data_IF_007809132299
#
_entry.id   IF_007809132299
#
_cell.length_a   1.000
_cell.length_b   1.000
_cell.length_c   1.000
_cell.angle_alpha   90.00
_cell.angle_beta   90.00
_cell.angle_gamma   90.00
#
_symmetry.space_group_name_H-M   'P 1'
#
loop_
_entity.id
_entity.type
_entity.pdbx_description
1 polymer ?
#
# COMPACT_ATOMS: atom_id res chain seq x y z
N UNK A 1 4.02 -3.84 -7.68
CA UNK A 1 5.47 -4.23 -7.21
C UNK A 1 5.91 -5.43 -6.63
N UNK A 2 4.91 -6.48 -6.27
CA UNK A 2 4.97 -7.65 -5.93
C UNK A 2 6.09 -8.52 -5.70
N UNK A 3 6.71 -7.99 -7.29
CA UNK A 3 7.55 -8.92 -8.16
C UNK A 3 8.97 -8.66 -7.96
N UNK A 4 9.46 -7.04 -7.29
CA UNK A 4 11.04 -6.80 -7.18
C UNK A 4 11.66 -7.81 -6.42
N UNK A 5 11.52 -8.81 -5.60
CA UNK A 5 12.26 -9.73 -4.61
C UNK A 5 12.43 -10.86 -5.23
N UNK A 6 11.49 -10.98 -6.83
CA UNK A 6 11.38 -11.94 -7.25
C UNK A 6 12.85 -11.93 -8.39
N UNK A 7 12.53 -11.04 -9.07
CA UNK A 7 13.63 -9.97 -10.25
C UNK A 7 14.72 -9.85 -9.95
N UNK A 8 15.02 -9.10 -8.38
CA UNK A 8 16.22 -8.76 -8.17
C UNK A 8 16.99 -9.60 -6.73
N UNK A 9 16.37 -10.32 -6.49
CA UNK A 9 16.71 -11.04 -5.14
C UNK A 9 16.86 -10.22 -3.94
N UNK A 10 17.60 -11.14 -2.69
CA UNK A 10 17.39 -10.10 -1.59
C UNK A 10 18.53 -9.35 -1.47
N UNK A 11 18.46 -7.75 -0.68
CA UNK A 11 19.29 -7.05 -0.62
C UNK A 11 20.62 -6.59 -1.93
N UNK A 12 19.92 -6.09 -2.80
CA UNK A 12 19.71 -6.01 -4.27
C UNK A 12 20.15 -4.51 -4.27
N UNK A 13 19.84 -3.39 -3.52
CA UNK A 13 18.94 -1.82 -3.54
C UNK A 13 20.56 -1.09 -2.62
N UNK A 14 20.75 0.20 -2.45
CA UNK A 14 21.36 0.55 -2.19
C UNK A 14 20.36 1.58 -1.18
N UNK A 15 19.17 1.78 -2.20
CA UNK A 15 17.93 2.88 -2.00
C UNK A 15 17.01 2.38 -2.78
N UNK A 16 15.68 2.56 -2.04
CA UNK A 16 14.48 2.37 -2.48
C UNK A 16 13.27 3.39 -2.59
N UNK A 17 13.18 4.06 -3.64
CA UNK A 17 11.84 5.11 -3.61
C UNK A 17 10.65 4.69 -3.48
N UNK A 18 9.57 4.66 -2.62
CA UNK A 18 8.10 4.65 -3.48
C UNK A 18 7.63 5.68 -3.27
N UNK A 19 6.61 6.05 -4.49
CA UNK A 19 5.76 7.26 -4.54
C UNK A 19 4.33 7.01 -4.98
N UNK A 20 3.68 6.56 -3.67
CA UNK A 20 1.91 6.23 -4.03
C UNK A 20 1.42 7.23 -4.54
N UNK A 21 0.16 6.96 -5.69
CA UNK A 21 -1.12 7.92 -5.60
C UNK A 21 -0.32 8.05 -7.59
N UNK A 22 -1.89 8.40 -8.00
CA UNK A 22 -1.10 8.92 -9.60
C UNK A 22 -0.37 10.23 -10.01
N UNK A 23 0.13 9.85 -11.23
CA UNK A 23 0.87 11.10 -11.61
C UNK A 23 0.22 12.28 -11.74
N UNK A 24 0.99 13.34 -11.95
CA UNK A 24 0.18 14.42 -12.78
C UNK A 24 0.02 14.47 -14.21
N UNK A 25 0.26 13.95 -14.85
CA UNK A 25 0.04 13.55 -16.02
C UNK A 25 -1.08 12.85 -16.28
N UNK A 26 -1.27 11.76 -15.49
CA UNK A 26 -2.64 10.84 -14.94
C UNK A 26 -3.89 11.69 -14.76
N UNK A 27 -3.72 12.68 -14.26
CA UNK A 27 -4.84 13.34 -13.24
C UNK A 27 -5.04 14.40 -14.47
N UNK A 28 -4.26 15.69 -15.30
CA UNK A 28 -4.53 16.02 -16.06
C UNK A 28 -5.15 15.56 -17.50
N UNK A 29 -5.06 13.87 -17.84
CA UNK A 29 -5.37 13.40 -19.07
C UNK A 29 -6.81 13.26 -18.83
N UNK A 30 -8.00 13.46 -19.71
CA UNK A 30 -9.28 13.35 -19.82
C UNK A 30 -9.94 11.65 -19.99
N UNK A 31 -8.85 11.23 -20.62
CA UNK A 31 -9.40 10.07 -21.07
C UNK A 31 -8.97 8.86 -19.60
N UNK A 32 -8.19 9.76 -18.46
CA UNK A 32 -7.60 8.65 -18.00
C UNK A 32 -9.24 8.48 -16.66
N UNK A 33 -10.18 9.49 -16.51
CA UNK A 33 -11.02 9.74 -15.45
C UNK A 33 -10.70 10.28 -14.28
N UNK A 34 -9.54 11.13 -14.54
CA UNK A 34 -9.64 11.83 -12.85
C UNK A 34 -9.95 13.49 -13.21
N UNK A 35 -10.49 13.75 -13.85
CA UNK A 35 -10.53 14.83 -14.20
C UNK A 35 -11.91 15.59 -13.09
N UNK A 36 -12.11 16.47 -12.29
CA UNK A 36 -13.37 16.67 -11.05
C UNK A 36 -13.95 17.89 -11.82
N UNK A 37 -14.32 18.06 -12.54
CA UNK A 37 -15.23 19.31 -12.73
C UNK A 37 -16.43 18.39 -13.27
N UNK A 38 -17.38 19.46 -13.17
CA UNK A 38 -19.17 19.40 -13.79
C UNK A 38 -19.39 20.06 -15.29
N UNK A 39 -18.17 20.29 -15.76
CA UNK A 39 -18.08 20.81 -17.08
C UNK A 39 -17.95 19.87 -18.42
N UNK A 40 -16.82 18.82 -18.00
CA UNK A 40 -16.96 17.73 -19.05
C UNK A 40 -17.17 16.60 -18.95
N UNK A 41 -18.08 15.76 -19.28
CA UNK A 41 -18.18 14.86 -19.35
C UNK A 41 -17.06 13.55 -20.12
N UNK A 42 -16.99 12.85 -19.20
CA UNK A 42 -15.49 12.40 -19.92
C UNK A 42 -15.70 10.74 -19.26
N UNK A 43 -14.97 9.99 -19.64
CA UNK A 43 -14.78 8.40 -19.10
C UNK A 43 -14.45 8.34 -17.67
N UNK A 44 -14.78 7.96 -16.76
CA UNK A 44 -14.25 7.79 -15.08
C UNK A 44 -14.15 6.55 -15.11
N UNK A 45 -12.58 6.44 -15.55
CA UNK A 45 -11.91 5.13 -15.24
C UNK A 45 -11.22 4.95 -14.18
N UNK A 46 -10.35 5.95 -13.60
CA UNK A 46 -9.33 6.19 -12.21
C UNK A 46 -8.50 4.99 -12.18
N UNK A 47 -8.37 3.52 -13.18
CA UNK A 47 -6.72 3.36 -13.20
C UNK A 47 -5.72 3.84 -13.12
N UNK A 48 -4.64 3.53 -12.12
CA UNK A 48 -3.18 3.37 -12.66
C UNK A 48 -3.01 2.83 -14.28
N UNK A 49 -3.42 1.55 -14.04
CA UNK A 49 -3.14 0.56 -15.45
C UNK A 49 -4.04 -0.14 -16.07
N UNK A 50 -4.18 0.21 -17.12
CA UNK A 50 -5.89 -0.15 -18.16
C UNK A 50 -5.33 -1.79 -18.56
N UNK A 51 -4.29 -2.03 -18.38
CA UNK A 51 -3.66 -3.87 -18.68
C UNK A 51 -4.83 -4.68 -18.05
N UNK A 52 -5.59 -4.45 -16.98
CA UNK A 52 -5.79 -5.77 -15.99
C UNK A 52 -7.38 -4.53 -15.25
N UNK A 53 -7.84 -5.59 -14.36
CA UNK A 53 -8.94 -5.11 -13.35
C UNK A 53 -10.48 -4.49 -14.75
N UNK A 54 -11.30 -4.17 -13.41
CA UNK A 54 -12.88 -3.49 -13.91
C UNK A 54 -12.60 -2.22 -13.69
N UNK A 55 -13.16 -1.43 -14.84
CA UNK A 55 -12.94 0.11 -15.34
C UNK A 55 -14.15 0.71 -13.82
N UNK A 56 -13.81 1.73 -13.33
CA UNK A 56 -14.50 2.13 -12.39
C UNK A 56 -16.28 2.66 -12.66
N UNK A 57 -16.65 2.45 -13.95
CA UNK A 57 -17.62 2.58 -13.81
C UNK A 57 -18.95 1.43 -14.01
N UNK A 58 -17.78 0.40 -14.14
CA UNK A 58 -18.17 -0.82 -14.43
C UNK A 58 -18.59 -1.62 -13.08
N UNK A 59 -17.66 -1.33 -12.20
CA UNK A 59 -17.08 -1.47 -10.50
C UNK A 59 -18.79 -0.74 -10.13
N UNK A 60 -18.76 0.53 -10.29
CA UNK A 60 -20.01 1.23 -9.68
C UNK A 60 -21.26 0.70 -9.83
N UNK A 61 -21.54 0.35 -11.35
CA UNK A 61 -22.52 -0.39 -11.58
C UNK A 61 -23.15 -1.66 -11.37
N UNK A 62 -21.56 -2.70 -11.07
CA UNK A 62 -22.13 -3.88 -10.40
C UNK A 62 -21.51 -4.35 -9.29
N UNK A 63 -21.14 -3.87 -8.51
CA UNK A 63 -20.56 -3.85 -7.07
C UNK A 63 -22.17 -3.75 -6.17
N UNK A 64 -22.37 -4.86 -5.11
CA UNK A 64 -23.30 -4.64 -4.05
C UNK A 64 -22.87 -3.40 -3.36
N UNK A 65 -24.31 -2.85 -2.55
CA UNK A 65 -24.04 -1.77 -1.93
C UNK A 65 -23.04 -1.83 -0.46
N UNK A 66 -24.19 -2.81 0.17
CA UNK A 66 -22.89 -3.47 1.22
C UNK A 66 -21.56 -3.48 1.09
N UNK A 67 -21.21 -4.27 0.12
CA UNK A 67 -19.36 -4.40 -0.33
C UNK A 67 -19.22 -3.09 -0.63
N UNK A 68 -20.00 -2.07 -1.75
CA UNK A 68 -18.76 -0.90 -1.79
C UNK A 68 -18.73 0.36 -0.12
N UNK A 69 -19.89 -0.30 0.66
CA UNK A 69 -19.79 0.81 1.50
C UNK A 69 -18.75 0.14 2.29
N UNK A 70 -18.66 -1.03 2.73
CA UNK A 70 -17.08 -1.48 3.16
C UNK A 70 -15.83 -1.47 2.37
N UNK A 71 -15.79 -1.36 1.17
CA UNK A 71 -15.05 -1.02 0.51
C UNK A 71 -13.92 0.39 0.34
N UNK A 72 -15.30 1.22 0.91
CA UNK A 72 -14.87 2.42 1.11
C UNK A 72 -14.42 3.19 2.23
N UNK A 73 -15.30 2.52 3.25
CA UNK A 73 -14.90 2.18 4.68
C UNK A 73 -13.30 1.52 5.15
N UNK A 74 -13.09 1.10 4.50
CA UNK A 74 -11.55 0.23 4.93
C UNK A 74 -10.05 1.26 4.78
N UNK A 75 -10.57 2.48 3.97
CA UNK A 75 -9.32 3.47 3.96
C UNK A 75 -9.61 4.67 4.88
N UNK A 76 -10.50 4.37 6.07
CA UNK A 76 -10.99 5.16 7.25
C UNK A 76 -10.61 6.46 6.69
N UNK A 77 -10.91 7.18 5.45
CA UNK A 77 -11.23 8.19 4.90
C UNK A 77 -12.63 8.93 5.14
N UNK A 78 -13.81 7.89 4.89
CA UNK A 78 -14.89 7.81 5.41
C UNK A 78 -15.48 7.34 6.12
N UNK A 79 -16.29 7.74 7.19
CA UNK A 79 -17.20 7.00 8.27
C UNK A 79 -17.83 5.93 7.88
N UNK A 80 -18.04 4.88 8.87
CA UNK A 80 -19.09 3.89 8.14
C UNK A 80 -20.82 4.53 7.88
N UNK A 81 -20.66 5.26 8.52
CA UNK A 81 -22.21 5.90 8.01
C UNK A 81 -22.41 6.61 6.72
N UNK A 82 -21.02 7.28 6.53
CA UNK A 82 -21.17 8.16 5.18
C UNK A 82 -20.67 7.23 4.06
N UNK A 83 -19.79 6.41 4.31
CA UNK A 83 -19.70 5.34 3.27
C UNK A 83 -20.93 5.04 2.74
N UNK A 84 -21.85 4.32 3.88
CA UNK A 84 -23.28 3.54 3.76
C UNK A 84 -24.32 4.94 2.93
N UNK A 85 -24.28 5.94 2.98
CA UNK A 85 -24.80 7.44 3.13
C UNK A 85 -24.41 7.21 0.87
N UNK A 86 -23.21 7.36 0.63
CA UNK A 86 -23.01 7.52 -0.47
C UNK A 86 -23.20 6.38 -1.15
N UNK A 87 -22.81 4.77 -0.86
CA UNK A 87 -22.97 3.71 -1.30
C UNK A 87 -24.55 3.48 -1.86
N UNK A 88 -25.27 3.82 -1.12
CA UNK A 88 -26.84 3.64 -0.94
C UNK A 88 -26.95 5.07 -2.53
N UNK A 89 -26.50 6.34 -2.53
CA UNK A 89 -26.98 6.97 -3.61
C UNK A 89 -26.17 6.45 -5.03
N UNK A 90 -25.08 6.02 -4.91
CA UNK A 90 -24.92 5.39 -6.24
C UNK A 90 -25.28 4.47 -6.45
N UNK A 91 -25.84 3.44 -5.30
CA UNK A 91 -27.08 2.29 -5.95
C UNK A 91 -28.52 3.09 -6.74
N UNK A 92 -28.94 3.71 -6.09
CA UNK A 92 -30.41 4.18 -6.40
C UNK A 92 -30.19 4.98 -7.86
N UNK A 93 -28.63 5.42 -8.31
CA UNK A 93 -28.76 6.15 -9.27
C UNK A 93 -28.10 5.43 -10.71
N UNK A 94 -28.44 4.28 -10.83
CA UNK A 94 -27.70 3.15 -11.42
C UNK A 94 -29.22 3.08 -12.74
N UNK A 95 -28.13 2.68 -13.86
CA UNK A 95 -26.58 3.01 -14.29
C UNK A 95 -25.96 4.33 -14.34
N UNK A 96 -25.35 4.09 -13.72
CA UNK A 96 -24.39 5.44 -13.89
C UNK A 96 -23.36 5.14 -15.58
N UNK A 97 -23.62 6.42 -15.91
CA UNK A 97 -23.00 6.30 -18.16
C UNK A 97 -21.85 7.46 -18.20
N UNK A 98 -21.22 8.21 -17.20
CA UNK A 98 -20.10 9.19 -17.46
C UNK A 98 -19.73 9.67 -15.97
N UNK A 99 -18.57 10.62 -16.12
CA UNK A 99 -18.46 11.01 -14.86
C UNK A 99 -19.23 12.58 -14.62
N UNK A 100 -19.94 13.11 -15.01
CA UNK A 100 -20.55 14.52 -14.63
C UNK A 100 -21.91 13.85 -13.97
N UNK A 101 -22.40 12.86 -14.42
CA UNK A 101 -23.74 12.22 -13.09
C UNK A 101 -23.02 11.64 -12.00
N UNK A 102 -21.85 10.92 -12.24
CA UNK A 102 -21.08 10.29 -11.04
C UNK A 102 -20.97 11.55 -10.04
N UNK A 103 -20.05 12.68 -10.48
CA UNK A 103 -19.90 13.61 -9.74
C UNK A 103 -21.30 14.63 -9.05
N UNK A 104 -22.16 14.63 -9.72
CA UNK A 104 -23.87 15.27 -9.58
C UNK A 104 -24.60 14.40 -8.06
N UNK A 105 -24.33 12.68 -8.10
CA UNK A 105 -24.68 12.15 -7.59
C UNK A 105 -24.23 12.30 -5.92
N UNK A 106 -22.78 11.91 -6.03
CA UNK A 106 -21.66 12.36 -4.66
C UNK A 106 -21.75 13.37 -3.97
N UNK A 107 -21.69 14.75 -5.11
CA UNK A 107 -21.81 16.12 -4.18
C UNK A 107 -23.62 16.28 -3.55
N UNK A 108 -24.67 15.51 -4.25
CA UNK A 108 -25.71 15.74 -4.13
C UNK A 108 -26.10 15.04 -2.59
N UNK A 109 -25.78 13.86 -1.91
CA UNK A 109 -25.20 13.06 -1.77
C UNK A 109 -24.48 13.37 -0.17
N UNK A 110 -23.22 14.21 -0.92
CA UNK A 110 -22.05 14.92 0.63
C UNK A 110 -22.37 16.48 0.40
N UNK A 111 -21.40 17.44 -0.16
CA UNK A 111 -20.83 18.77 -0.36
C UNK A 111 -20.41 19.06 -1.48
N UNK A 112 -20.31 19.57 -1.83
CA UNK A 112 -19.56 19.93 -3.19
C UNK A 112 -18.05 19.76 -3.31
N UNK A 113 -17.37 19.56 -4.55
CA UNK A 113 -15.82 19.28 -4.36
C UNK A 113 -15.76 20.83 -4.47
N UNK A 114 -14.57 20.71 -4.01
CA UNK A 114 -13.26 21.68 -3.33
C UNK A 114 -13.14 22.00 -5.26
N UNK A 115 -12.66 23.28 -5.26
CA UNK A 115 -12.10 24.21 -6.75
C UNK A 115 -10.70 23.57 -6.72
N UNK A 116 -9.97 23.33 -5.53
CA UNK A 116 -8.71 22.99 -6.18
C UNK A 116 -8.65 20.96 -6.26
N UNK A 117 -9.83 20.51 -6.65
CA UNK A 117 -9.79 19.12 -7.16
C UNK A 117 -9.21 18.47 -5.75
N UNK A 118 -8.37 17.62 -6.53
CA UNK A 118 -7.21 16.47 -6.06
C UNK A 118 -6.87 16.94 -4.70
N UNK A 119 -6.22 18.37 -4.97
CA UNK A 119 -5.05 19.12 -3.79
C UNK A 119 -5.46 19.79 -2.82
N UNK A 120 -5.86 18.93 -2.20
CA UNK A 120 -6.59 19.59 -0.50
C UNK A 120 -5.58 20.05 -0.11
N UNK A 121 -6.04 21.30 0.16
CA UNK A 121 -4.87 22.52 1.20
C UNK A 121 -5.40 22.09 2.76
N UNK A 122 -7.35 21.65 2.64
CA UNK A 122 -7.40 21.66 3.90
C UNK A 122 -7.41 21.01 5.06
N UNK A 123 -8.34 20.78 6.19
CA UNK A 123 -7.64 19.59 6.90
C UNK A 123 -8.66 18.48 6.51
N UNK A 124 -8.31 17.59 6.45
CA UNK A 124 -8.29 15.96 6.32
C UNK A 124 -10.26 15.77 7.28
N UNK A 125 -10.15 16.75 8.27
CA UNK A 125 -11.19 16.45 8.85
C UNK A 125 -12.85 17.24 8.32
N UNK A 126 -12.12 18.69 7.58
CA UNK A 126 -12.94 19.55 7.31
C UNK A 126 -13.36 19.30 5.39
N UNK A 127 -12.37 18.53 4.98
CA UNK A 127 -12.29 17.74 3.75
C UNK A 127 -13.94 17.28 3.41
N UNK A 128 -14.27 18.02 1.93
CA UNK A 128 -16.19 17.50 1.78
C UNK A 128 -15.89 15.84 2.02
N UNK A 129 -17.71 15.47 2.12
CA UNK A 129 -17.66 13.91 2.11
C UNK A 129 -17.26 13.30 0.44
N UNK A 130 -17.43 14.16 -0.70
CA UNK A 130 -17.49 14.30 -2.32
C UNK A 130 -16.27 13.46 -2.13
N UNK A 131 -15.44 14.60 -2.24
CA UNK A 131 -13.72 14.17 -2.48
C UNK A 131 -13.08 13.16 -1.77
N UNK A 132 -13.91 12.64 -0.52
CA UNK A 132 -13.34 11.81 0.38
C UNK A 132 -14.23 10.35 -0.56
N UNK A 133 -15.26 10.37 -0.81
CA UNK A 133 -15.60 9.56 -1.92
C UNK A 133 -14.59 8.95 -2.95
N UNK A 134 -14.45 10.34 -3.75
CA UNK A 134 -13.40 10.07 -4.95
C UNK A 134 -11.91 9.50 -4.43
N UNK A 135 -11.57 9.86 -3.28
CA UNK A 135 -10.37 9.05 -2.74
C UNK A 135 -10.31 8.22 -2.40
N UNK A 136 -11.36 7.41 -1.68
CA UNK A 136 -11.87 5.82 -1.40
C UNK A 136 -11.66 5.18 -2.52
N UNK A 137 -12.46 5.09 -3.11
CA UNK A 137 -12.88 4.84 -4.68
C UNK A 137 -11.62 4.44 -5.82
N UNK A 138 -11.26 5.90 -5.82
CA UNK A 138 -9.47 5.77 -5.89
C UNK A 138 -8.58 4.58 -5.57
N UNK A 139 -8.52 4.73 -4.24
CA UNK A 139 -7.91 3.21 -3.93
C UNK A 139 -8.32 2.11 -3.71
N UNK A 140 -9.72 2.10 -3.71
CA UNK A 140 -10.20 0.59 -4.00
C UNK A 140 -10.07 -0.17 -5.39
N UNK A 141 -10.19 0.68 -6.54
CA UNK A 141 -10.10 0.24 -7.54
C UNK A 141 -8.79 -0.26 -8.17
N UNK A 142 -7.87 0.59 -7.41
CA UNK A 142 -6.10 0.63 -7.71
C UNK A 142 -5.79 -0.54 -6.33
N UNK A 143 -6.37 -1.30 -5.47
CA UNK A 143 -6.17 -1.86 -4.35
C UNK A 143 -5.06 -1.13 -3.94
N UNK A 144 -4.88 0.29 -3.43
CA UNK A 144 -3.37 0.99 -3.57
C UNK A 144 -3.08 0.50 -1.62
N UNK A 145 -4.07 -0.25 -1.04
CA UNK A 145 -3.19 -0.57 0.53
C UNK A 145 -2.36 -1.94 0.00
N UNK A 146 -3.02 -2.53 -0.49
CA UNK A 146 -2.64 -4.04 -0.89
C UNK A 146 -1.05 -3.76 -1.61
N UNK A 147 -1.09 -3.19 -2.60
CA UNK A 147 0.24 -2.92 -3.59
C UNK A 147 1.25 -1.88 -2.66
N UNK A 148 0.71 -0.59 -1.84
CA UNK A 148 1.67 -0.46 -1.17
C UNK A 148 2.19 -1.56 0.46
N UNK A 149 1.58 -1.85 0.69
CA UNK A 149 1.69 -3.02 1.99
C UNK A 149 2.96 -3.40 1.92
N UNK A 150 2.98 -4.47 0.21
CA UNK A 150 3.48 -5.16 -0.24
C UNK A 150 5.16 -4.35 -0.91
N UNK A 151 4.44 -3.27 -1.37
CA UNK A 151 5.61 -2.76 -1.91
C UNK A 151 6.65 -2.03 -1.12
N UNK A 152 6.19 -1.91 0.51
CA UNK A 152 7.00 -1.59 1.49
C UNK A 152 8.15 -2.91 2.10
N UNK A 153 6.84 -3.35 2.20
CA UNK A 153 7.27 -5.28 2.73
C UNK A 153 8.81 -5.81 1.60
N UNK A 154 8.53 -5.75 0.58
CA UNK A 154 9.47 -6.24 -0.83
C UNK A 154 10.32 -4.92 -0.65
N UNK A 155 10.71 -3.83 -0.64
CA UNK A 155 11.35 -2.78 -0.43
C UNK A 155 12.45 -3.38 1.38
N UNK A 156 11.91 -3.94 2.21
CA UNK A 156 12.75 -4.27 3.20
C UNK A 156 13.74 -5.11 3.23
N UNK A 157 13.03 -6.05 2.09
CA UNK A 157 14.09 -7.51 1.27
C UNK A 157 15.13 -7.18 0.60
N UNK A 158 14.71 -6.50 -0.40
CA UNK A 158 15.51 -6.17 -1.11
C UNK A 158 16.74 -4.91 -0.81
N UNK A 159 16.63 -4.28 0.04
CA UNK A 159 17.67 -3.18 0.55
C UNK A 159 18.95 -3.71 1.04
N UNK A 160 20.06 -3.52 0.87
CA UNK A 160 21.12 -3.85 1.65
C UNK A 160 21.59 -3.41 2.93
N UNK A 161 22.15 -3.94 3.78
CA UNK A 161 22.14 -3.70 5.26
C UNK A 161 22.79 -1.87 4.98
N UNK A 162 22.11 -1.13 5.81
CA UNK A 162 22.46 0.49 6.45
C UNK A 162 21.97 0.93 5.15
N UNK A 163 21.22 0.06 3.54
CA UNK A 163 20.22 0.61 2.73
C UNK A 163 19.24 1.91 3.08
N UNK A 164 18.56 2.60 2.06
CA UNK A 164 17.11 3.31 2.83
C UNK A 164 16.16 3.28 1.93
N UNK A 165 15.13 2.97 2.54
CA UNK A 165 13.98 3.48 2.20
C UNK A 165 13.29 4.95 2.19
N UNK A 166 12.84 5.39 1.46
CA UNK A 166 12.05 7.03 0.99
C UNK A 166 10.28 6.24 0.82
N UNK A 167 9.48 6.73 1.27
CA UNK A 167 8.23 6.54 1.00
C UNK A 167 7.28 7.42 1.43
N UNK A 168 6.86 8.37 0.08
CA UNK A 168 5.91 9.52 0.34
C UNK A 168 4.62 9.22 0.83
N UNK A 169 3.73 10.12 1.49
CA UNK A 169 2.76 9.56 1.77
C UNK A 169 1.85 10.79 1.96
N UNK A 170 0.77 10.72 1.14
CA UNK A 170 -0.50 12.07 1.17
C UNK A 170 -1.60 11.69 2.08
N UNK A 171 -2.07 10.47 2.24
CA UNK A 171 -3.26 9.84 2.70
C UNK A 171 -2.90 9.56 4.14
N UNK A 172 -3.94 9.83 5.06
CA UNK A 172 -3.97 9.39 6.57
C UNK A 172 -3.40 8.01 6.42
N UNK A 173 -4.70 7.04 6.07
CA UNK A 173 -3.97 5.62 5.99
C UNK A 173 -3.01 5.14 5.81
N UNK A 174 -2.36 6.38 4.73
CA UNK A 174 -0.57 5.69 4.04
C UNK A 174 0.35 5.86 5.10
N UNK A 175 0.20 6.73 5.89
CA UNK A 175 1.21 7.59 7.22
C UNK A 175 0.68 5.91 8.06
N UNK A 176 -0.39 5.65 8.45
CA UNK A 176 -0.49 4.95 9.77
C UNK A 176 0.04 3.34 9.38
N UNK A 177 -0.57 2.87 7.77
CA UNK A 177 0.22 1.73 7.27
C UNK A 177 1.85 1.93 7.25
N UNK A 178 2.33 3.15 6.70
CA UNK A 178 4.14 2.92 6.83
C UNK A 178 4.45 2.88 8.11
N UNK A 179 3.91 3.44 8.77
CA UNK A 179 3.90 3.84 10.50
C UNK A 179 4.15 2.54 11.14
N UNK A 180 3.34 1.52 10.99
CA UNK A 180 2.89 0.13 11.38
C UNK A 180 4.23 -0.52 10.53
N UNK A 181 4.31 -0.82 9.72
CA UNK A 181 4.89 -1.56 8.46
C UNK A 181 6.71 -1.42 9.50
N UNK A 182 7.13 0.04 9.30
CA UNK A 182 8.08 0.44 10.07
C UNK A 182 8.19 -0.44 11.51
N UNK A 183 7.64 0.07 11.99
CA UNK A 183 7.26 -0.17 13.55
C UNK A 183 7.43 -1.66 13.63
N UNK A 184 6.51 -2.56 13.13
CA UNK A 184 6.26 -3.95 13.31
C UNK A 184 7.72 -4.80 12.60
N UNK A 185 8.27 -3.99 11.48
CA UNK A 185 9.51 -4.80 11.09
C UNK A 185 10.97 -5.09 11.75
N UNK A 186 11.54 -6.01 11.90
CA UNK A 186 12.34 -6.52 13.06
C UNK A 186 13.30 -5.59 12.57
N UNK A 187 13.79 -5.22 11.31
CA UNK A 187 15.48 -4.74 10.71
C UNK A 187 15.46 -3.33 10.41
N UNK A 188 14.05 -2.70 10.60
CA UNK A 188 13.90 -1.22 9.77
C UNK A 188 13.65 -0.35 10.93
N UNK A 189 14.28 0.83 11.02
CA UNK A 189 14.55 2.11 11.98
C UNK A 189 13.84 2.93 11.02
N UNK A 190 12.78 3.94 11.68
CA UNK A 190 12.52 5.37 10.80
C UNK A 190 13.66 6.23 11.25
N UNK A 191 14.22 6.80 10.18
CA UNK A 191 15.46 7.79 10.50
C UNK A 191 14.66 9.05 10.95
N UNK A 192 14.02 9.37 10.28
CA UNK A 192 13.60 10.70 10.09
C UNK A 192 12.06 10.83 9.49
N UNK A 193 11.33 11.84 9.65
CA UNK A 193 10.17 12.28 8.66
C UNK A 193 9.95 13.58 8.18
N UNK A 194 9.78 13.98 7.24
CA UNK A 194 9.98 15.54 6.83
C UNK A 194 8.88 15.96 6.29
N UNK A 195 7.75 16.92 6.35
CA UNK A 195 6.67 17.31 6.37
C UNK A 195 7.06 18.12 4.75
N UNK A 196 6.29 18.21 3.29
CA UNK A 196 6.37 19.18 2.33
C UNK A 196 6.63 20.59 2.96
N UNK A 197 7.59 21.30 2.12
CA UNK A 197 7.81 22.79 2.74
C UNK A 197 6.54 23.67 2.34
N UNK A 198 6.21 24.21 2.57
CA UNK A 198 4.86 25.14 2.61
C UNK A 198 5.19 26.21 1.32
N UNK A 199 6.61 26.54 0.85
CA UNK A 199 6.80 27.34 -0.54
C UNK A 199 6.62 25.99 -1.49
N UNK A 200 7.22 24.64 -1.49
CA UNK A 200 6.89 23.86 -2.46
C UNK A 200 5.08 23.69 -2.65
N UNK A 201 4.54 23.27 -1.60
CA UNK A 201 3.10 23.73 -1.78
C UNK A 201 2.36 24.76 -2.84
N UNK A 202 2.87 25.59 -2.62
CA UNK A 202 2.23 27.19 -2.84
C UNK A 202 3.08 27.18 -4.39
N UNK A 203 4.42 26.46 -4.88
CA UNK A 203 5.01 26.62 -6.09
C UNK A 203 4.96 25.56 -6.78
N UNK A 204 4.34 24.31 -6.20
CA UNK A 204 4.36 23.38 -7.18
C UNK A 204 2.82 22.81 -7.19
N UNK A 205 1.81 22.86 -6.28
CA UNK A 205 0.03 22.82 -5.68
C UNK A 205 0.42 21.62 -4.99
N UNK A 206 1.28 20.81 -4.78
CA UNK A 206 1.45 19.61 -3.79
C UNK A 206 0.04 19.36 -2.48
N UNK A 207 -0.52 18.32 -2.15
CA UNK A 207 -0.91 18.83 -0.78
C UNK A 207 -0.21 18.94 -0.02
N UNK A 208 -0.48 20.17 1.23
CA UNK A 208 0.07 20.00 2.41
C UNK A 208 -0.04 18.86 3.22
N UNK A 209 -0.27 17.61 3.20
CA UNK A 209 -0.59 16.83 3.88
C UNK A 209 0.73 15.32 3.43
N UNK A 210 1.28 16.12 2.24
CA UNK A 210 2.63 15.05 1.95
C UNK A 210 3.52 14.75 2.55
N UNK A 211 4.09 13.73 3.22
CA UNK A 211 5.23 13.79 4.36
C UNK A 211 6.35 12.39 3.55
N UNK A 212 7.34 12.68 3.73
CA UNK A 212 8.61 12.03 3.61
C UNK A 212 9.18 11.21 4.55
N UNK A 213 8.56 10.05 4.67
CA UNK A 213 9.05 8.68 5.41
C UNK A 213 10.75 8.21 5.39
N UNK A 214 11.57 8.72 5.82
CA UNK A 214 13.24 8.07 5.69
C UNK A 214 13.48 6.45 6.61
N UNK A 215 13.34 5.47 5.96
CA UNK A 215 13.69 4.66 6.73
C UNK A 215 15.32 3.71 6.72
N UNK A 216 15.98 3.31 7.61
CA UNK A 216 17.07 2.03 7.31
C UNK A 216 16.92 1.05 7.36
N UNK A 217 17.43 0.12 6.69
CA UNK A 217 17.53 -1.16 6.74
C UNK A 217 18.69 -1.37 8.37
N UNK A 218 19.01 -2.06 9.00
CA UNK A 218 20.07 -2.33 10.41
C UNK A 218 20.02 -3.65 10.19
N UNK A 219 21.38 -4.62 10.52
CA UNK A 219 21.65 -5.49 10.40
C UNK A 219 21.30 -6.58 11.45
N UNK A 220 21.10 -5.43 12.54
CA UNK A 220 20.76 -6.13 13.69
C UNK A 220 19.02 -6.19 13.97
N UNK A 221 18.86 -6.34 15.55
CA UNK A 221 17.46 -6.67 15.84
C UNK A 221 17.05 -4.94 16.40
N UNK A 222 16.21 -3.91 15.18
CA UNK A 222 15.21 -3.08 15.25
C UNK A 222 15.04 -2.90 17.05
N UNK A 223 14.12 -3.83 17.46
CA UNK A 223 13.35 -3.80 18.43
C UNK A 223 14.42 -3.80 19.66
N UNK A 224 15.72 -3.62 20.17
CA UNK A 224 16.29 -2.89 21.19
C UNK A 224 15.90 -1.40 21.05
N UNK A 225 16.46 -1.00 20.18
CA UNK A 225 16.05 0.90 19.77
C UNK A 225 14.38 1.00 19.60
N UNK A 226 13.65 0.59 19.43
CA UNK A 226 12.13 0.88 19.35
C UNK A 226 11.38 0.48 20.71
N UNK A 227 11.76 -0.85 21.55
CA UNK A 227 11.68 -0.73 22.75
C UNK A 227 12.11 0.25 24.17
N UNK A 228 12.91 1.44 23.88
CA UNK A 228 13.56 2.00 24.53
C UNK A 228 12.10 3.15 24.89
N UNK A 229 11.28 3.24 23.92
CA UNK A 229 10.26 4.60 23.95
C UNK A 229 9.04 4.15 24.26
N UNK A 230 8.90 2.49 23.63
CA UNK A 230 7.27 2.08 23.29
C UNK A 230 7.22 0.97 24.49
N UNK A 231 8.02 0.66 25.01
CA UNK A 231 8.10 -0.61 26.23
C UNK A 231 6.97 0.09 27.51
N UNK A 232 5.98 -0.98 27.69
CA UNK A 232 4.96 -0.39 28.93
C UNK A 232 4.98 -1.61 29.94
N UNK A 233 4.75 -0.90 30.81
CA UNK A 233 4.03 -2.59 31.64
C UNK A 233 3.16 -3.39 31.63
N UNK A 234 2.24 -3.17 30.72
CA UNK A 234 1.25 -3.94 30.19
C UNK A 234 1.72 -4.86 29.04
N UNK A 235 2.97 -4.60 28.09
CA UNK A 235 3.25 -5.08 27.07
C UNK A 235 4.60 -6.07 27.48
N UNK A 236 4.85 -5.93 29.03
CA UNK A 236 5.82 -6.86 29.31
C UNK A 236 5.12 -8.52 30.14
N UNK A 237 4.09 -7.59 30.67
CA UNK A 237 3.13 -8.70 31.35
C UNK A 237 2.71 -9.33 29.88
N UNK A 238 1.97 -8.96 29.26
CA UNK A 238 1.29 -9.33 27.66
C UNK A 238 2.77 -10.67 27.27
N UNK A 239 4.01 -10.13 27.06
CA UNK A 239 5.07 -10.87 26.68
C UNK A 239 5.36 -11.90 27.63
N UNK A 240 5.07 -12.12 28.84
CA UNK A 240 5.49 -13.28 29.96
C UNK A 240 4.38 -14.14 29.68
N UNK A 241 3.12 -13.65 29.69
CA UNK A 241 2.09 -14.52 29.89
C UNK A 241 2.17 -15.36 27.86
N UNK A 242 2.76 -14.60 26.93
CA UNK A 242 2.66 -15.21 25.78
C UNK A 242 4.11 -16.14 25.62
N UNK A 243 4.79 -16.17 26.88
CA UNK A 243 5.99 -17.00 26.26
C UNK A 243 5.65 -18.39 27.51
N UNK A 244 5.17 -18.04 28.49
CA UNK A 244 4.56 -19.13 29.37
C UNK A 244 3.53 -19.88 28.75
N UNK A 245 2.29 -19.52 28.41
CA UNK A 245 1.46 -20.41 27.12
C UNK A 245 2.28 -20.29 26.30
N UNK A 246 3.65 -19.98 25.37
CA UNK A 246 3.86 -21.01 24.08
C UNK A 246 3.33 -20.27 22.79
N UNK A 247 2.78 -18.53 23.16
CA UNK A 247 1.66 -18.41 22.30
C UNK A 247 2.78 -18.28 20.32
N UNK A 248 3.83 -18.03 21.25
CA UNK A 248 5.01 -17.56 19.96
C UNK A 248 5.06 -18.75 18.90
N UNK A 249 5.19 -20.06 19.29
CA UNK A 249 5.32 -21.13 18.71
C UNK A 249 4.92 -21.29 17.14
N UNK A 250 5.59 -21.58 16.23
CA UNK A 250 5.28 -21.81 14.81
C UNK A 250 5.48 -23.08 14.40
N UNK A 251 5.31 -23.51 13.06
CA UNK A 251 5.38 -24.80 12.57
C UNK A 251 6.59 -25.08 11.59
N UNK A 252 7.07 -26.35 12.20
CA UNK A 252 8.39 -27.18 11.92
C UNK A 252 8.37 -27.74 10.94
N UNK A 253 7.37 -29.18 11.39
CA UNK A 253 6.76 -29.91 11.43
C UNK A 253 5.80 -29.99 10.03
N UNK A 254 5.63 -30.99 9.74
CA UNK A 254 4.72 -31.16 8.54
C UNK A 254 4.83 -30.38 7.18
N UNK A 255 3.71 -30.73 6.33
CA UNK A 255 3.76 -30.00 4.82
C UNK A 255 3.16 -28.55 4.86
N UNK A 256 3.58 -27.64 4.42
CA UNK A 256 4.80 -27.56 3.91
C UNK A 256 6.38 -27.08 4.45
N UNK A 257 5.80 -27.23 5.99
CA UNK A 257 7.17 -26.23 7.04
C UNK A 257 8.10 -26.18 6.82
N UNK A 258 8.38 -28.67 6.89
CA UNK A 258 9.84 -28.92 6.98
C UNK A 258 10.63 -28.57 5.03
N UNK A 259 10.31 -28.15 4.43
CA UNK A 259 10.97 -27.55 2.94
C UNK A 259 11.50 -25.97 3.51
N UNK A 260 11.21 -25.62 4.76
CA UNK A 260 11.56 -23.66 4.60
C UNK A 260 12.52 -23.74 5.74
N UNK A 261 14.08 -22.90 5.02
CA UNK A 261 15.15 -22.54 6.64
C UNK A 261 15.01 -21.36 6.43
N UNK A 262 15.64 -20.45 7.39
CA UNK A 262 16.11 -19.46 7.23
C UNK A 262 17.22 -18.77 6.17
N UNK A 263 17.68 -17.91 6.16
CA UNK A 263 18.85 -17.36 5.46
C UNK A 263 20.04 -17.47 5.50
N UNK A 264 20.86 -18.24 4.63
CA UNK A 264 22.21 -19.32 5.37
C UNK A 264 21.95 -20.58 4.69
N UNK A 265 23.22 -21.02 4.12
CA UNK A 265 22.87 -22.39 4.16
C UNK A 265 23.26 -23.50 4.92
N UNK A 266 22.25 -24.70 5.11
CA UNK A 266 22.79 -25.57 5.77
C UNK A 266 23.75 -26.35 5.48
N UNK A 267 24.51 -27.64 6.32
CA UNK A 267 25.27 -28.47 5.91
C UNK A 267 24.76 -29.52 4.48
N UNK A 268 23.36 -29.81 4.45
CA UNK A 268 23.11 -30.58 3.46
C UNK A 268 23.03 -29.62 2.07
N UNK A 269 22.28 -28.34 2.84
CA UNK A 269 22.17 -27.55 1.29
C UNK A 269 23.32 -27.22 0.54
N UNK A 270 24.78 -27.17 1.16
CA UNK A 270 26.23 -27.00 0.71
C UNK A 270 26.58 -28.31 -0.04
N UNK A 271 26.09 -29.38 0.50
CA UNK A 271 26.38 -31.44 -0.47
C UNK A 271 25.86 -30.64 -1.65
N UNK A 272 24.48 -30.51 -1.75
CA UNK A 272 23.46 -30.83 -2.51
C UNK A 272 23.95 -29.60 -4.07
N UNK A 273 24.19 -28.47 -3.40
CA UNK A 273 24.79 -27.29 -4.55
C UNK A 273 25.78 -27.76 -5.23
N UNK A 274 27.42 -28.71 -4.51
CA UNK A 274 28.30 -28.70 -4.98
C UNK A 274 28.22 -29.83 -5.84
N UNK A 275 26.94 -31.04 -6.16
CA UNK A 275 26.09 -31.65 -6.74
C UNK A 275 25.91 -31.74 -7.55
N UNK A 276 25.00 -30.53 -7.36
CA UNK A 276 24.12 -29.54 -8.96
C UNK A 276 25.08 -28.60 -9.56
N UNK A 277 26.14 -28.67 -8.94
CA UNK A 277 27.48 -27.52 -10.27
C UNK A 277 28.05 -29.08 -11.08
N UNK A 278 28.05 -30.46 -10.37
CA UNK A 278 28.48 -30.75 -11.49
C UNK A 278 27.40 -31.51 -12.72
N UNK A 279 27.92 -31.88 -14.23
CA UNK A 279 27.20 -32.34 -14.70
C UNK A 279 26.76 -33.60 -14.84
N UNK A 280 25.04 -33.84 -15.21
CA UNK A 280 24.53 -35.08 -14.69
C UNK A 280 25.62 -36.05 -15.17
N UNK A 281 25.76 -37.32 -14.22
CA UNK A 281 26.31 -38.28 -15.07
C UNK A 281 26.06 -38.76 -16.74
N UNK A 282 26.56 -39.26 -17.29
CA UNK A 282 26.46 -39.83 -18.94
C UNK A 282 25.41 -40.75 -18.55
N UNK A 283 23.99 -40.62 -19.88
CA UNK A 283 23.58 -41.53 -20.04
C UNK A 283 24.03 -43.10 -20.49
N UNK A 284 24.50 -44.54 -19.48
CA UNK A 284 25.46 -45.27 -20.00
C UNK A 284 24.67 -45.70 -21.37
N UNK A 285 24.05 -45.36 -22.28
CA UNK A 285 23.25 -45.57 -23.55
C UNK A 285 24.66 -45.05 -24.27
N UNK A 286 24.96 -44.37 -24.41
CA UNK A 286 26.38 -44.23 -25.14
C UNK A 286 27.61 -44.71 -24.62
N UNK A 287 27.80 -46.01 -25.09
CA UNK A 287 29.30 -46.61 -25.27
C UNK A 287 29.01 -47.02 -26.88
N UNK A 288 30.66 -46.41 -27.64
CA UNK A 288 31.08 -46.40 -29.10
C UNK A 288 31.30 -48.23 -29.04
#
# INVERSE_FOLDING_TARGET
MSEIHAMFGERAFDAVMIDPGPSMTQLEDPERGFILDNEHNHTFDMRYSRRSGVSTLEYLNTVPQHALAQSLASYQILTPQQSMKLARAIRVHRPITGSMQLLEIVEGAGNELPEEGWLIQESRRKTPMSWKFLASLRCVINHEYTELAEAVQQAFLVLKEDGRLVVFTRLGWEEQLVSKLIRDHPHVLLSYKEDVDFKDVESYGHTRHTKMWVATRIKQSAFVLKNTDTLTADTVRESSVRWLNGLFAGQTHGFPAHNFTFEGKDTKEWRIERRNKQPPPLDHDEKP
#
